data_IF_515536884792
#
_entry.id   IF_515536884792
#
_cell.length_a   1.000
_cell.length_b   1.000
_cell.length_c   1.000
_cell.angle_alpha   90.00
_cell.angle_beta   90.00
_cell.angle_gamma   90.00
#
_symmetry.space_group_name_H-M   'P 1'
#
loop_
_entity.id
_entity.type
_entity.pdbx_description
1 polymer ?
#
# COMPACT_ATOMS: atom_id res chain seq x y z
N UNK A 1 19.06 47.64 -33.92
CA UNK A 1 19.58 46.87 -32.81
C UNK A 1 18.52 46.35 -31.91
N UNK A 2 17.41 46.79 -32.28
CA UNK A 2 16.07 46.39 -31.37
C UNK A 2 15.33 45.25 -31.72
N UNK A 3 15.43 44.83 -33.37
CA UNK A 3 14.87 44.26 -33.95
C UNK A 3 15.47 42.45 -33.94
N UNK A 4 16.94 42.48 -33.53
CA UNK A 4 17.40 41.31 -33.17
C UNK A 4 17.06 40.96 -31.35
N UNK A 5 17.01 41.72 -30.73
CA UNK A 5 16.63 41.05 -29.32
C UNK A 5 15.45 40.79 -29.32
N UNK A 6 14.46 41.31 -30.21
CA UNK A 6 12.79 40.62 -30.00
C UNK A 6 12.98 39.16 -30.61
N UNK A 7 14.07 39.01 -31.60
CA UNK A 7 13.88 38.04 -32.25
C UNK A 7 14.82 36.73 -31.33
N UNK A 8 15.58 37.42 -30.70
CA UNK A 8 16.85 36.39 -29.71
C UNK A 8 15.40 36.31 -28.78
N UNK A 9 14.57 37.11 -27.90
CA UNK A 9 13.84 37.05 -26.50
C UNK A 9 12.97 35.62 -27.14
N UNK A 10 11.74 35.71 -29.02
CA UNK A 10 11.44 34.49 -28.91
C UNK A 10 12.22 33.18 -29.19
N UNK A 11 13.53 33.37 -29.82
CA UNK A 11 14.19 31.86 -29.75
C UNK A 11 14.53 31.50 -27.96
N UNK A 12 14.83 32.35 -27.15
CA UNK A 12 15.01 32.04 -25.89
C UNK A 12 13.79 31.59 -25.14
N UNK A 13 12.51 32.11 -25.54
CA UNK A 13 11.43 31.11 -25.14
C UNK A 13 10.89 30.20 -25.83
N UNK A 14 11.12 29.44 -26.73
CA UNK A 14 11.06 28.13 -27.99
C UNK A 14 11.60 27.68 -27.09
N UNK A 15 13.24 27.63 -26.91
CA UNK A 15 14.30 26.90 -25.95
C UNK A 15 13.46 26.47 -24.91
N UNK A 16 13.30 27.53 -23.95
CA UNK A 16 12.96 27.33 -23.24
C UNK A 16 11.64 26.47 -22.45
N UNK A 17 10.71 26.53 -23.37
CA UNK A 17 9.59 25.74 -23.81
C UNK A 17 9.86 24.12 -23.93
N UNK A 18 10.64 23.90 -24.72
CA UNK A 18 10.96 22.78 -25.07
C UNK A 18 11.79 22.41 -23.40
N UNK A 19 12.81 22.80 -23.38
CA UNK A 19 13.24 22.29 -22.09
C UNK A 19 12.09 22.40 -20.97
N UNK A 20 11.24 22.78 -20.80
CA UNK A 20 10.08 22.87 -19.95
C UNK A 20 9.06 21.23 -19.86
N UNK A 21 9.01 21.32 -21.57
CA UNK A 21 8.41 19.54 -21.51
C UNK A 21 9.30 18.52 -21.56
N UNK A 22 10.86 18.48 -21.66
CA UNK A 22 11.43 18.04 -21.74
C UNK A 22 11.80 17.14 -20.19
N UNK A 23 12.17 18.51 -19.43
CA UNK A 23 11.60 17.74 -18.01
C UNK A 23 10.33 17.46 -17.33
N UNK A 24 9.26 17.96 -17.67
CA UNK A 24 7.81 17.23 -17.39
C UNK A 24 7.88 15.58 -17.85
N UNK A 25 8.06 15.19 -18.81
CA UNK A 25 8.36 13.83 -19.11
C UNK A 25 8.89 12.90 -18.36
N UNK A 26 10.20 13.32 -18.09
CA UNK A 26 11.20 13.07 -17.09
C UNK A 26 10.73 12.63 -15.32
N UNK A 27 10.07 13.72 -14.92
CA UNK A 27 9.08 13.29 -14.14
C UNK A 27 7.98 12.07 -13.33
N UNK A 28 7.00 12.11 -15.00
CA UNK A 28 6.21 11.32 -14.69
C UNK A 28 6.70 9.69 -15.10
N UNK A 29 7.73 9.28 -15.06
CA UNK A 29 8.64 8.52 -15.35
C UNK A 29 9.79 7.86 -13.88
N UNK A 30 9.71 9.01 -13.05
CA UNK A 30 10.66 8.88 -11.93
C UNK A 30 10.18 8.49 -10.56
N UNK A 31 8.60 8.01 -10.59
CA UNK A 31 7.89 7.52 -9.22
C UNK A 31 7.03 6.39 -10.18
N UNK A 32 7.43 4.98 -10.32
CA UNK A 32 6.85 3.98 -10.16
C UNK A 32 6.33 3.90 -8.41
N UNK A 33 5.04 4.51 -9.17
CA UNK A 33 3.76 4.35 -7.75
C UNK A 33 4.16 3.87 -6.80
N UNK A 34 4.67 3.24 -5.66
CA UNK A 34 5.57 2.65 -4.72
C UNK A 34 3.87 2.26 -3.51
N UNK A 35 3.33 1.71 -3.52
CA UNK A 35 2.19 1.32 -2.10
C UNK A 35 2.47 0.38 -1.84
N UNK A 36 1.71 0.95 -0.45
CA UNK A 36 1.30 -0.46 0.29
C UNK A 36 0.03 -1.04 0.17
N UNK A 37 0.42 -2.31 -0.36
CA UNK A 37 -0.60 -3.53 -1.21
C UNK A 37 -1.03 -4.74 -0.21
N UNK A 38 -2.48 -5.33 0.15
CA UNK A 38 -1.99 -6.41 0.91
C UNK A 38 -2.75 -7.28 -0.59
N UNK A 39 -1.88 -8.48 -0.11
CA UNK A 39 -1.70 -9.49 -1.24
C UNK A 39 -2.69 -11.07 -0.46
N UNK A 40 -3.64 -11.00 -0.66
CA UNK A 40 -4.76 -12.37 -0.24
C UNK A 40 -4.64 -13.18 -0.70
N UNK A 41 -4.76 -14.68 -0.37
CA UNK A 41 -4.12 -15.85 -0.86
C UNK A 41 -5.05 -16.55 -0.20
N UNK A 42 -6.28 -16.38 0.35
CA UNK A 42 -7.66 -17.44 0.36
C UNK A 42 -7.20 -17.82 2.05
N UNK A 43 -7.76 -19.04 2.38
CA UNK A 43 -7.99 -19.48 3.65
C UNK A 43 -6.61 -20.21 3.92
N UNK A 44 -6.33 -20.24 5.40
CA UNK A 44 -5.08 -21.11 5.14
C UNK A 44 -4.79 -22.47 4.79
N UNK A 45 -4.24 -23.09 4.41
CA UNK A 45 -3.67 -24.22 4.31
C UNK A 45 -4.31 -25.33 5.22
N UNK A 46 -5.27 -26.07 4.99
CA UNK A 46 -5.45 -27.67 6.12
C UNK A 46 -4.56 -28.76 5.91
N UNK A 47 -3.99 -30.05 6.95
CA UNK A 47 -3.76 -31.20 6.39
C UNK A 47 -2.42 -31.20 5.42
N UNK A 48 -2.03 -30.21 5.61
CA UNK A 48 -0.71 -29.68 4.83
C UNK A 48 0.77 -28.85 5.91
N UNK A 49 2.43 -29.23 6.32
CA UNK A 49 2.77 -28.61 7.03
C UNK A 49 2.88 -27.44 6.41
N UNK A 50 2.58 -26.07 6.76
CA UNK A 50 2.13 -24.37 5.87
C UNK A 50 2.82 -24.22 7.14
N UNK A 51 3.77 -23.12 6.43
CA UNK A 51 4.82 -22.18 7.27
C UNK A 51 4.73 -20.49 6.65
N UNK A 52 3.28 -19.85 6.88
CA UNK A 52 3.03 -19.14 6.20
C UNK A 52 4.52 -17.67 6.14
N UNK A 53 5.10 -17.32 6.92
CA UNK A 53 6.08 -16.74 6.94
C UNK A 53 6.72 -16.89 5.69
N UNK A 54 7.28 -18.02 5.27
CA UNK A 54 8.62 -18.78 4.77
C UNK A 54 7.41 -18.67 3.14
N UNK A 55 6.71 -19.00 3.17
CA UNK A 55 5.70 -18.78 2.01
C UNK A 55 5.43 -17.50 1.62
N UNK A 56 5.17 -17.03 2.18
CA UNK A 56 4.81 -15.38 1.88
C UNK A 56 5.99 -14.63 1.42
N UNK A 57 6.71 -14.82 2.18
CA UNK A 57 8.24 -14.28 1.85
C UNK A 57 8.94 -15.14 -0.01
N UNK A 58 8.99 -16.36 -0.12
CA UNK A 58 9.38 -16.64 -1.24
C UNK A 58 8.56 -16.55 -1.84
N UNK A 59 7.19 -15.88 -1.78
CA UNK A 59 6.31 -16.04 -3.10
C UNK A 59 6.42 -14.36 -3.45
N UNK A 60 6.81 -13.26 -2.72
CA UNK A 60 7.37 -11.96 -2.49
C UNK A 60 8.84 -12.23 -3.55
N UNK A 61 9.71 -13.05 -3.06
CA UNK A 61 10.87 -12.97 -3.83
C UNK A 61 10.94 -13.48 -4.93
N UNK A 62 9.77 -13.96 -6.01
CA UNK A 62 9.93 -14.20 -7.37
C UNK A 62 9.62 -13.18 -7.86
N UNK A 63 9.22 -11.90 -7.45
CA UNK A 63 8.98 -10.63 -8.34
C UNK A 63 10.25 -9.51 -7.64
N UNK A 64 10.49 -9.42 -6.44
CA UNK A 64 11.31 -8.87 -6.06
C UNK A 64 12.92 -9.07 -6.14
N UNK A 65 13.95 -7.85 -6.65
CA UNK A 65 15.71 -8.77 -6.26
C UNK A 65 15.19 -8.76 -4.83
N UNK A 66 16.35 -9.62 -4.51
CA UNK A 66 16.78 -10.01 -3.38
C UNK A 66 17.22 -9.90 -2.16
N UNK A 67 17.64 -8.34 -2.19
CA UNK A 67 18.17 -7.15 -1.38
C UNK A 67 17.35 -6.68 -0.40
N UNK A 68 15.94 -6.12 -0.79
CA UNK A 68 15.27 -5.36 -0.71
C UNK A 68 13.71 -6.16 0.06
N UNK A 69 14.07 -7.19 0.33
CA UNK A 69 12.70 -8.29 0.73
C UNK A 69 11.84 -7.64 1.93
N UNK A 70 12.85 -7.35 2.84
CA UNK A 70 13.28 -7.43 4.76
C UNK A 70 12.21 -6.00 4.58
N UNK A 71 12.71 -4.90 3.66
CA UNK A 71 12.28 -3.41 3.58
C UNK A 71 10.67 -3.54 2.98
N UNK A 72 10.21 -4.40 2.33
CA UNK A 72 9.23 -4.34 1.18
C UNK A 72 8.39 -4.84 1.84
N UNK A 73 8.09 -6.29 2.81
CA UNK A 73 7.48 -7.42 3.23
C UNK A 73 7.10 -6.51 4.30
N UNK A 74 5.79 -5.94 4.92
CA UNK A 74 5.38 -5.33 6.14
C UNK A 74 4.85 -6.31 7.35
N UNK A 75 3.88 -7.37 6.67
CA UNK A 75 3.42 -8.01 7.58
C UNK A 75 2.81 -9.37 6.82
N UNK A 76 2.88 -10.32 7.76
CA UNK A 76 2.31 -11.21 7.26
C UNK A 76 1.21 -12.14 7.91
N UNK A 77 0.33 -12.09 6.80
CA UNK A 77 -1.22 -12.46 8.21
C UNK A 77 -1.24 -14.49 8.13
N UNK A 78 -1.46 -15.07 9.09
CA UNK A 78 -1.24 -16.41 9.36
C UNK A 78 -2.17 -16.77 10.40
N UNK A 79 -2.92 -16.38 11.01
CA UNK A 79 -4.27 -16.52 11.75
C UNK A 79 -5.47 -16.62 10.83
N UNK A 80 -6.15 -15.23 10.71
CA UNK A 80 -7.51 -15.21 9.96
C UNK A 80 -7.90 -15.54 8.51
N UNK A 81 -6.88 -15.39 8.26
CA UNK A 81 -6.78 -15.85 6.71
C UNK A 81 -5.02 -15.85 5.92
N UNK A 82 -5.02 -16.11 5.18
CA UNK A 82 -3.15 -16.56 4.60
C UNK A 82 -3.22 -15.43 3.22
N UNK A 83 -2.06 -14.79 3.68
CA UNK A 83 -1.56 -13.33 2.92
C UNK A 83 -0.76 -12.53 3.50
N UNK A 84 -0.32 -11.50 2.90
CA UNK A 84 1.02 -10.71 3.23
C UNK A 84 0.40 -8.97 2.83
N UNK A 85 0.74 -8.47 3.69
CA UNK A 85 1.40 -6.84 3.06
C UNK A 85 2.47 -6.32 2.50
N UNK A 86 2.70 -6.06 1.80
CA UNK A 86 3.82 -5.70 0.85
C UNK A 86 4.16 -4.07 -0.20
N UNK A 87 5.23 -3.70 0.20
CA UNK A 87 5.44 -2.45 -0.78
C UNK A 87 5.33 -2.99 -2.17
N UNK A 88 4.63 -2.51 -2.95
CA UNK A 88 4.73 -2.85 -4.30
C UNK A 88 4.75 -1.83 -5.06
N UNK A 89 5.56 -1.52 -6.23
CA UNK A 89 5.06 -0.93 -7.71
C UNK A 89 3.92 -1.56 -8.55
N UNK A 90 3.64 -0.68 -9.19
CA UNK A 90 2.26 -1.45 -10.18
C UNK A 90 3.11 -2.68 -10.86
N UNK A 91 4.35 -2.60 -11.55
CA UNK A 91 4.53 -3.90 -11.96
C UNK A 91 4.77 -5.38 -11.47
N UNK A 92 5.45 -5.16 -9.86
CA UNK A 92 5.25 -6.32 -9.18
C UNK A 92 4.26 -6.53 -8.85
N UNK A 93 3.08 -5.67 -8.63
CA UNK A 93 1.65 -6.24 -8.13
C UNK A 93 1.50 -7.07 -9.53
N UNK A 94 0.66 -6.25 -10.73
CA UNK A 94 0.63 -7.24 -11.82
C UNK A 94 1.54 -8.42 -11.74
N UNK A 95 2.52 -8.83 -11.68
CA UNK A 95 3.52 -10.11 -11.60
C UNK A 95 2.84 -10.52 -10.30
N UNK A 96 2.80 -10.66 -9.65
CA UNK A 96 2.37 -11.42 -8.57
C UNK A 96 0.60 -11.72 -8.56
N UNK A 97 0.09 -10.66 -9.22
CA UNK A 97 -1.11 -11.50 -8.92
C UNK A 97 -2.15 -11.80 -10.57
N UNK A 98 -0.50 -12.30 -11.07
CA UNK A 98 -0.72 -14.05 -12.08
C UNK A 98 -0.07 -15.14 -11.39
N UNK A 99 0.32 -14.80 -10.03
CA UNK A 99 0.53 -16.17 -9.75
C UNK A 99 -0.15 -17.19 -9.04
N UNK A 100 0.10 -18.40 -8.75
CA UNK A 100 -1.38 -19.83 -8.34
C UNK A 100 -0.79 -19.25 -7.23
N UNK A 101 -1.90 -19.17 -6.03
CA UNK A 101 -2.27 -19.23 -4.46
C UNK A 101 -2.37 -17.64 -4.32
N UNK A 102 -2.24 -16.88 -5.41
CA UNK A 102 -2.98 -15.27 -5.26
C UNK A 102 -4.19 -15.19 -5.79
N UNK A 103 -5.22 -14.71 -4.79
CA UNK A 103 -6.75 -14.56 -4.89
C UNK A 103 -7.04 -13.09 -5.64
N UNK A 104 -6.46 -12.44 -4.75
CA UNK A 104 -6.57 -11.29 -4.61
C UNK A 104 -5.42 -9.85 -4.28
N UNK A 105 -5.07 -8.97 -5.02
CA UNK A 105 -4.24 -7.76 -4.44
C UNK A 105 -5.23 -6.33 -4.42
N UNK A 106 -5.26 -5.31 -3.08
CA UNK A 106 -5.78 -4.59 -2.83
C UNK A 106 -4.70 -3.21 -2.34
N UNK A 107 -4.89 -2.06 -2.25
CA UNK A 107 -4.46 -1.10 -1.49
C UNK A 107 -4.70 -1.60 0.11
N UNK A 108 -3.39 -0.96 0.88
CA UNK A 108 -3.99 -1.08 2.37
C UNK A 108 -4.37 0.60 2.67
N UNK A 109 -5.40 0.19 3.05
CA UNK A 109 -6.13 1.63 3.59
C UNK A 109 -5.87 1.53 4.94
N UNK A 110 -5.37 2.53 5.53
CA UNK A 110 -5.66 3.19 6.93
C UNK A 110 -6.85 3.08 7.46
N UNK A 111 -8.17 2.29 7.84
CA UNK A 111 -9.25 2.65 8.68
C UNK A 111 -9.20 3.00 9.86
N UNK A 112 -9.45 4.55 10.31
CA UNK A 112 -9.79 4.57 11.04
C UNK A 112 -10.84 4.31 11.87
N UNK A 113 -11.05 3.47 13.30
CA UNK A 113 -11.88 2.90 13.81
C UNK A 113 -12.90 3.76 14.38
N UNK A 114 -14.21 4.20 13.56
CA UNK A 114 -14.99 4.96 14.22
C UNK A 114 -15.79 3.37 15.43
N UNK A 115 -15.32 3.80 16.65
CA UNK A 115 -15.50 2.86 17.34
C UNK A 115 -16.85 2.99 18.00
N UNK A 116 -17.53 1.91 18.02
CA UNK A 116 -18.90 1.43 18.40
C UNK A 116 -19.06 1.67 20.07
N UNK A 117 -17.87 1.82 20.36
CA UNK A 117 -17.72 2.37 21.77
C UNK A 117 -18.39 3.52 22.19
N UNK A 118 -19.51 3.77 21.72
CA UNK A 118 -20.92 4.17 22.11
C UNK A 118 -22.00 3.10 22.78
N UNK A 119 -22.14 3.59 23.68
CA UNK A 119 -23.03 2.62 24.73
C UNK A 119 -24.80 2.51 24.21
N UNK A 120 -24.66 3.96 23.22
CA UNK A 120 -25.72 4.27 22.40
C UNK A 120 -25.74 3.22 20.78
N UNK A 121 -24.69 2.23 20.47
CA UNK A 121 -24.73 1.69 19.88
C UNK A 121 -25.49 0.26 20.67
N UNK A 122 -25.05 -0.32 21.42
CA UNK A 122 -25.22 -0.64 22.39
C UNK A 122 -26.94 -1.98 23.10
N UNK A 123 -27.42 0.04 22.72
CA UNK A 123 -28.86 0.33 23.39
C UNK A 123 -28.85 0.27 24.76
N UNK A 124 -27.87 0.53 25.91
CA UNK A 124 -27.39 0.12 27.04
C UNK A 124 -27.59 2.04 27.62
N UNK A 125 -28.59 1.76 28.60
CA UNK A 125 -28.61 2.77 29.48
C UNK A 125 -27.31 3.80 30.01
N UNK A 126 -27.51 5.20 29.69
CA UNK A 126 -26.39 5.99 29.79
C UNK A 126 -26.37 6.35 31.51
N UNK A 127 -27.36 5.70 32.22
CA UNK A 127 -27.60 5.90 33.76
C UNK A 127 -27.18 4.78 34.58
N UNK A 128 -26.27 4.01 33.97
CA UNK A 128 -25.58 3.02 35.27
C UNK A 128 -24.26 3.55 35.55
N UNK A 129 -24.14 3.45 37.10
CA UNK A 129 -22.53 3.81 37.43
C UNK A 129 -21.53 3.06 37.37
N UNK A 130 -21.20 3.60 36.18
CA UNK A 130 -20.12 3.05 35.75
C UNK A 130 -18.35 2.98 36.41
N UNK A 131 -18.03 1.98 36.67
CA UNK A 131 -16.39 1.79 37.25
C UNK A 131 -15.51 2.16 35.97
N UNK A 132 -15.25 3.17 36.06
CA UNK A 132 -14.36 3.66 34.73
C UNK A 132 -12.74 3.41 35.11
N UNK A 133 -12.39 2.02 36.27
CA UNK A 133 -10.96 1.55 35.96
C UNK A 133 -11.21 0.27 35.76
N UNK A 134 -12.45 -0.03 35.21
CA UNK A 134 -12.30 -1.27 35.00
C UNK A 134 -12.90 -1.46 33.32
N UNK A 135 -13.46 -0.56 32.91
CA UNK A 135 -14.18 -0.74 32.08
C UNK A 135 -13.46 0.13 30.47
N UNK A 136 -12.53 0.74 30.33
CA UNK A 136 -11.51 1.06 29.51
C UNK A 136 -10.58 -0.14 28.70
N UNK A 137 -10.87 -1.30 29.24
CA UNK A 137 -9.60 -2.46 28.70
C UNK A 137 -10.85 -3.32 27.98
N UNK A 138 -11.97 -3.36 27.92
CA UNK A 138 -12.80 -4.02 27.35
C UNK A 138 -12.98 -3.72 26.04
N UNK A 139 -12.58 -4.44 24.75
CA UNK A 139 -13.28 -4.24 23.71
C UNK A 139 -14.13 -5.60 23.69
N UNK A 140 -15.71 -5.05 23.05
CA UNK A 140 -16.69 -5.67 22.73
C UNK A 140 -16.65 -6.08 21.41
#
# INVERSE_FOLDING_TARGET
MAKYNVVLLFIVSLVLSQIISFVCVAIETGNENVKLYIVYMGSLPKGVPYFPTSDHRNLLQQVIDGSEIENLLVRSYKRSFNGFAAILNDQQRKKLASMNGVVSIFPSEEFHIQTTRFWDFLGLCQSIKRDQLMETDLVI
#
